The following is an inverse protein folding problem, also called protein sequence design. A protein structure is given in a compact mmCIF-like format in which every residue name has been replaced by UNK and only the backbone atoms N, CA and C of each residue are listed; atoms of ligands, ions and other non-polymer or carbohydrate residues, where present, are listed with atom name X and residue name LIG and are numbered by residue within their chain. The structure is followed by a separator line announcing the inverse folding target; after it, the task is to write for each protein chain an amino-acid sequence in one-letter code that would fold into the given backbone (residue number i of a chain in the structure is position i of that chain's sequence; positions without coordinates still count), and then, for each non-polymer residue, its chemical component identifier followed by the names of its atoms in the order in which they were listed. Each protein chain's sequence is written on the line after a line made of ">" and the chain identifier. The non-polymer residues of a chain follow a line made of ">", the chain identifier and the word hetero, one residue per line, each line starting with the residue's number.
data_IF_297885099151
#
_entry.id   IF_297885099151
#
_cell.length_a   1.000
_cell.length_b   1.000
_cell.length_c   1.000
_cell.angle_alpha   90.00
_cell.angle_beta   90.00
_cell.angle_gamma   90.00
#
_symmetry.space_group_name_H-M   'P 1'
#
loop_
_entity.id
_entity.type
_entity.pdbx_description
1 polymer ?
#
# COMPACT_ATOMS: atom_id res chain seq x y z
N UNK A 1 14.36 11.85 8.85
CA UNK A 1 13.09 12.26 8.58
C UNK A 1 12.09 13.41 9.48
N UNK A 2 11.53 14.40 9.09
CA UNK A 2 10.58 14.86 10.09
C UNK A 2 9.78 14.06 11.12
N UNK A 3 9.70 14.20 12.30
CA UNK A 3 8.85 13.33 13.33
C UNK A 3 7.41 14.52 13.14
N UNK A 4 6.92 12.58 13.68
CA UNK A 4 5.10 13.44 13.33
C UNK A 4 5.06 14.48 14.11
N UNK A 5 5.51 15.20 14.99
CA UNK A 5 4.59 16.35 15.57
C UNK A 5 5.09 17.15 14.77
N UNK A 6 6.25 17.02 14.48
CA UNK A 6 7.14 18.23 13.50
C UNK A 6 6.48 18.63 12.05
N UNK A 7 5.60 17.09 11.78
CA UNK A 7 4.79 17.30 10.38
C UNK A 7 3.46 18.24 10.55
N UNK A 8 2.69 17.21 11.85
CA UNK A 8 1.70 18.03 12.62
C UNK A 8 1.93 19.44 12.52
N UNK A 9 2.98 20.07 13.47
CA UNK A 9 2.99 21.40 13.46
C UNK A 9 3.32 22.72 12.17
N UNK A 10 3.85 21.68 10.77
CA UNK A 10 3.80 22.63 9.53
C UNK A 10 2.50 22.21 9.06
N UNK A 11 1.60 21.17 9.36
CA UNK A 11 0.47 21.39 8.82
C UNK A 11 -0.41 22.17 9.24
N UNK A 12 -0.27 22.21 10.93
CA UNK A 12 -1.42 23.71 11.00
C UNK A 12 -1.49 24.99 10.28
N UNK A 13 -0.08 25.29 9.71
CA UNK A 13 0.31 26.35 8.93
C UNK A 13 -0.60 26.42 8.00
N UNK A 14 -0.40 25.47 6.60
CA UNK A 14 -0.78 25.45 5.52
C UNK A 14 -2.41 24.78 5.21
N UNK A 15 -2.66 23.98 6.03
CA UNK A 15 -4.09 23.33 5.77
C UNK A 15 -5.38 24.65 5.86
N UNK A 16 -5.09 25.75 6.53
CA UNK A 16 -5.48 26.91 5.90
C UNK A 16 -6.01 27.34 4.46
N UNK A 17 -4.77 26.91 4.28
CA UNK A 17 -4.43 27.56 2.62
C UNK A 17 -4.89 26.78 1.28
N UNK A 18 -5.47 25.93 2.04
CA UNK A 18 -5.58 24.25 0.97
C UNK A 18 -7.16 24.32 0.84
N UNK A 19 -7.58 23.36 -0.41
CA UNK A 19 -9.09 23.07 -0.52
C UNK A 19 -9.19 21.49 0.46
N UNK A 20 -10.54 21.60 1.31
CA UNK A 20 -10.92 20.66 1.73
C UNK A 20 -9.50 19.94 3.11
N UNK A 21 -9.41 21.18 3.82
CA UNK A 21 -8.70 20.23 4.53
C UNK A 21 -8.33 19.09 5.55
N UNK A 22 -9.63 19.19 5.50
CA UNK A 22 -10.36 17.63 6.37
C UNK A 22 -9.43 16.16 6.24
N UNK A 23 -9.55 16.09 4.54
CA UNK A 23 -8.96 15.25 3.64
C UNK A 23 -7.55 14.94 4.55
N UNK A 24 -7.13 16.04 5.29
CA UNK A 24 -5.13 15.75 5.83
C UNK A 24 -5.09 15.73 7.31
N UNK A 25 -6.18 15.85 7.93
CA UNK A 25 -6.30 15.70 9.45
C UNK A 25 -6.02 15.15 9.85
N UNK A 26 -7.08 13.75 9.44
CA UNK A 26 -6.87 12.89 10.13
C UNK A 26 -7.92 12.63 11.58
N UNK A 27 -7.66 11.78 12.59
CA UNK A 27 -8.85 11.71 13.89
C UNK A 27 -9.73 11.52 13.91
N UNK A 28 -10.12 10.81 12.63
CA UNK A 28 -11.76 10.47 12.49
C UNK A 28 -12.24 9.32 13.59
N UNK A 29 -13.57 9.30 13.65
CA UNK A 29 -13.89 8.29 14.68
C UNK A 29 -13.58 6.81 13.87
N UNK A 30 -13.98 6.00 14.66
CA UNK A 30 -13.13 4.40 14.86
C UNK A 30 -11.55 4.49 13.99
N UNK A 31 -11.02 5.52 13.91
CA UNK A 31 -9.63 5.29 13.51
C UNK A 31 -9.24 4.07 14.89
N UNK A 32 -7.66 3.52 14.35
CA UNK A 32 -7.19 2.78 15.37
C UNK A 32 -5.59 3.56 15.33
N UNK A 33 -4.58 3.85 16.51
CA UNK A 33 -3.94 3.76 16.90
C UNK A 33 -3.49 2.98 17.91
N UNK A 34 -2.23 2.61 16.72
CA UNK A 34 -1.32 1.46 17.80
C UNK A 34 -0.56 2.57 18.33
N UNK A 35 0.56 1.75 19.39
CA UNK A 35 1.98 2.66 19.70
C UNK A 35 2.90 1.66 18.76
N UNK A 36 3.66 2.61 17.96
CA UNK A 36 4.37 1.87 17.40
C UNK A 36 5.47 0.96 18.00
N UNK A 37 6.42 1.22 19.12
CA UNK A 37 7.08 0.45 19.54
C UNK A 37 6.44 -1.03 19.94
N UNK A 38 5.03 -1.25 20.56
CA UNK A 38 4.82 -2.30 20.18
C UNK A 38 4.29 -3.19 19.54
N UNK A 39 4.97 -3.01 18.29
CA UNK A 39 4.50 -4.07 17.14
C UNK A 39 5.71 -4.26 16.65
N UNK A 40 5.91 -5.34 15.46
CA UNK A 40 6.82 -6.03 14.66
C UNK A 40 6.65 -5.58 13.72
N UNK A 41 5.73 -5.02 12.37
CA UNK A 41 5.36 -4.29 11.40
C UNK A 41 4.45 -3.47 11.45
N UNK A 42 4.73 -2.61 10.25
CA UNK A 42 4.29 -1.28 10.17
C UNK A 42 3.94 -0.93 9.13
N UNK A 43 2.82 -0.96 8.77
CA UNK A 43 1.79 -0.71 7.05
C UNK A 43 1.41 0.50 6.88
N UNK A 44 1.85 1.08 5.95
CA UNK A 44 0.74 2.53 5.05
C UNK A 44 0.06 1.56 4.13
N UNK A 45 -1.18 1.54 4.21
CA UNK A 45 -2.42 0.84 3.06
C UNK A 45 -2.37 2.72 2.36
N UNK A 46 -1.71 2.56 1.31
CA UNK A 46 -2.17 3.77 0.31
C UNK A 46 -2.93 3.61 -0.68
N UNK A 47 -4.18 4.53 -0.74
CA UNK A 47 -4.90 4.75 -1.68
C UNK A 47 -4.43 5.57 -2.92
N UNK A 48 -3.65 5.51 -4.23
CA UNK A 48 -3.14 6.45 -4.90
C UNK A 48 -4.02 7.55 -5.77
N UNK A 49 -5.47 8.17 -4.63
CA UNK A 49 -6.07 8.87 -5.02
C UNK A 49 -6.54 9.82 -4.39
N UNK A 50 -7.44 11.01 -4.38
CA UNK A 50 -7.97 11.72 -3.40
C UNK A 50 -8.93 10.80 -2.27
N UNK A 51 -8.64 11.21 -0.64
CA UNK A 51 -9.12 10.93 0.31
C UNK A 51 -10.52 10.20 0.19
N UNK A 52 -11.57 11.33 -0.09
CA UNK A 52 -12.94 11.53 -0.82
C UNK A 52 -13.16 10.33 -1.49
N UNK A 53 -12.62 9.40 -2.47
CA UNK A 53 -12.48 8.68 -3.69
C UNK A 53 -11.64 7.31 -2.84
N UNK A 54 -10.96 7.32 -2.47
CA UNK A 54 -10.12 6.01 -1.47
C UNK A 54 -11.05 5.50 -0.39
N UNK A 55 -11.89 6.58 0.82
CA UNK A 55 -12.34 5.88 1.73
C UNK A 55 -13.74 5.50 1.21
N UNK A 56 -14.18 5.36 -0.03
CA UNK A 56 -14.95 4.70 -0.30
C UNK A 56 -14.40 3.12 -0.95
N UNK A 57 -13.66 2.61 -0.51
CA UNK A 57 -12.72 1.66 -1.00
C UNK A 57 -12.56 0.42 -0.01
N UNK A 58 -13.66 -0.53 -0.52
CA UNK A 58 -14.27 -1.36 0.78
C UNK A 58 -13.02 -2.43 0.89
N UNK A 59 -12.16 -2.91 0.05
CA UNK A 59 -11.23 -3.86 -0.18
C UNK A 59 -10.06 -2.87 1.18
N UNK A 60 -10.18 -1.81 0.88
CA UNK A 60 -9.00 -0.98 1.77
C UNK A 60 -9.54 -0.62 3.22
N UNK A 61 -10.77 -0.76 3.51
CA UNK A 61 -11.22 -0.80 4.45
C UNK A 61 -11.23 -1.62 5.63
N UNK A 62 -11.41 -3.11 4.71
CA UNK A 62 -11.17 -4.51 5.28
C UNK A 62 -9.70 -4.60 5.62
N UNK A 63 -8.82 -4.74 5.12
CA UNK A 63 -7.41 -4.94 4.88
C UNK A 63 -7.00 -3.80 6.13
N UNK A 64 -7.63 -3.23 6.44
CA UNK A 64 -7.40 -1.70 7.25
C UNK A 64 -7.74 -2.45 8.86
N UNK A 65 -8.76 -2.73 8.53
CA UNK A 65 -9.48 -3.88 9.57
C UNK A 65 -8.94 -4.96 10.33
N UNK A 66 -8.35 -6.17 8.77
CA UNK A 66 -7.64 -6.95 9.18
C UNK A 66 -6.55 -6.55 9.74
N UNK A 67 -5.73 -6.03 9.20
CA UNK A 67 -4.12 -5.63 10.13
C UNK A 67 -4.54 -5.07 11.45
N UNK A 68 -5.20 -4.28 11.09
CA UNK A 68 -5.57 -3.45 13.03
C UNK A 68 -5.73 -4.61 13.64
N UNK A 69 -6.42 -5.67 13.74
CA UNK A 69 -6.79 -6.75 14.69
C UNK A 69 -5.13 -7.62 14.78
N UNK A 70 -4.59 -8.11 13.78
CA UNK A 70 -3.69 -8.22 14.17
C UNK A 70 -2.11 -7.77 15.10
N UNK A 71 -1.81 -8.67 16.21
CA UNK A 71 -1.53 -8.27 17.70
C UNK A 71 -0.25 -7.66 17.52
N UNK A 72 0.71 -8.46 16.24
CA UNK A 72 1.94 -7.95 15.99
C UNK A 72 1.99 -6.84 14.90
N UNK A 73 1.15 -6.21 13.98
CA UNK A 73 1.03 -5.33 13.30
C UNK A 73 0.05 -4.40 13.93
N UNK A 74 0.38 -2.69 12.75
CA UNK A 74 -0.62 -1.89 12.41
C UNK A 74 -0.80 -1.45 11.21
N UNK A 75 -1.55 -0.95 10.59
CA UNK A 75 -2.43 -0.67 9.58
C UNK A 75 -2.40 1.04 9.58
N UNK A 76 -1.87 2.02 8.90
CA UNK A 76 -2.11 3.62 8.53
C UNK A 76 -2.68 3.78 7.53
N UNK A 77 -3.46 4.75 7.12
CA UNK A 77 -3.75 5.33 5.89
C UNK A 77 -3.11 6.49 5.35
N UNK A 78 -2.91 6.47 3.79
CA UNK A 78 -2.22 7.63 3.10
C UNK A 78 -2.93 7.44 1.79
N UNK A 79 -3.04 9.06 1.37
CA UNK A 79 -3.82 9.09 0.24
C UNK A 79 -3.37 10.13 -1.13
N UNK A 80 -3.60 9.99 -1.81
CA UNK A 80 -3.04 11.60 -2.71
C UNK A 80 -3.78 12.93 -2.18
N UNK A 81 -2.31 13.76 -2.12
CA UNK A 81 -3.00 15.65 -2.01
C UNK A 81 -3.88 15.61 -3.40
N UNK A 82 -4.43 16.65 -3.24
CA UNK A 82 -4.63 17.19 -4.53
C UNK A 82 -3.95 18.31 -4.31
N UNK A 83 -3.67 18.84 -6.03
CA UNK A 83 -2.74 19.90 -6.34
C UNK A 83 -2.41 21.10 -5.51
N UNK A 84 -3.09 21.51 -5.16
CA UNK A 84 -2.46 22.78 -3.77
C UNK A 84 -1.98 22.17 -2.65
N UNK A 85 -2.65 21.11 -2.22
CA UNK A 85 -1.92 20.32 -1.48
C UNK A 85 -0.47 20.23 -1.27
N UNK A 86 -0.73 19.45 -2.47
CA UNK A 86 1.07 18.59 -3.09
C UNK A 86 1.84 19.75 -2.87
N UNK A 87 1.54 21.13 -3.58
CA UNK A 87 2.51 22.19 -3.77
C UNK A 87 2.68 22.75 -2.77
N UNK A 88 1.90 22.89 -1.75
CA UNK A 88 2.09 23.15 -0.40
C UNK A 88 3.22 22.47 0.50
N UNK A 89 2.87 20.94 0.11
CA UNK A 89 4.24 19.66 0.83
C UNK A 89 5.55 20.29 0.68
N UNK A 90 5.39 20.02 -0.89
CA UNK A 90 6.63 20.42 -1.34
C UNK A 90 7.13 21.78 -0.98
N UNK A 91 6.83 22.59 -0.80
CA UNK A 91 7.16 24.17 -1.08
C UNK A 91 7.34 24.10 0.73
N UNK A 92 7.02 23.48 1.42
CA UNK A 92 7.22 23.60 3.18
C UNK A 92 8.28 22.18 3.43
N UNK A 93 8.78 21.16 2.60
CA UNK A 93 9.45 20.42 2.50
C UNK A 93 8.81 19.32 3.71
N UNK A 94 7.32 18.96 3.61
CA UNK A 94 6.74 17.98 4.46
C UNK A 94 6.51 16.85 3.82
N UNK A 95 7.17 15.53 3.95
CA UNK A 95 7.23 14.44 2.99
C UNK A 95 5.36 13.81 3.05
N UNK A 96 5.57 13.08 2.17
CA UNK A 96 3.57 12.44 2.24
C UNK A 96 3.69 11.04 3.34
N UNK A 97 2.99 11.57 4.26
CA UNK A 97 2.19 11.11 6.02
C UNK A 97 1.16 10.13 5.45
N UNK A 98 1.10 9.46 6.93
CA UNK A 98 -0.11 8.80 6.93
C UNK A 98 -0.73 9.73 7.83
N UNK A 99 -2.24 9.23 7.73
CA UNK A 99 -3.72 10.40 7.84
C UNK A 99 -3.15 9.71 10.32
N UNK A 100 -3.38 8.77 10.59
CA UNK A 100 -3.50 8.19 11.75
C UNK A 100 -2.60 9.28 13.12
N UNK A 101 -1.41 8.99 12.62
CA UNK A 101 0.10 9.60 13.78
C UNK A 101 0.66 10.24 12.68
N UNK A 102 0.68 11.01 11.25
CA UNK A 102 1.79 11.76 10.51
C UNK A 102 2.71 11.10 10.44
N UNK A 103 3.36 9.67 10.62
CA UNK A 103 4.47 9.42 10.52
C UNK A 103 4.68 9.54 8.73
N UNK A 104 6.11 9.79 8.52
CA UNK A 104 6.47 9.42 6.86
C UNK A 104 6.26 8.39 6.54
N UNK A 105 5.67 8.30 5.19
CA UNK A 105 5.71 7.33 4.39
C UNK A 105 6.98 6.50 4.56
N UNK A 106 8.18 7.13 4.31
CA UNK A 106 9.26 6.11 4.56
C UNK A 106 9.88 5.82 5.58
N UNK A 107 9.25 5.90 6.96
CA UNK A 107 9.44 5.58 7.81
C UNK A 107 9.03 4.29 8.67
N UNK A 108 7.57 3.52 7.26
CA UNK A 108 7.04 2.37 7.56
C UNK A 108 8.05 1.08 7.13
N UNK A 109 7.88 -0.59 7.83
CA UNK A 109 8.11 -1.34 6.93
C UNK A 109 7.43 -1.72 5.57
N UNK A 110 6.19 -1.68 5.51
CA UNK A 110 5.49 -1.73 4.35
C UNK A 110 4.36 -0.75 4.21
N UNK A 111 4.65 -0.37 2.48
CA UNK A 111 3.81 0.47 1.65
C UNK A 111 3.10 -0.20 0.91
N UNK A 112 1.49 -0.56 0.99
CA UNK A 112 0.64 -1.50 0.52
C UNK A 112 -0.16 -0.83 -0.56
N UNK A 113 0.22 -0.57 -1.65
CA UNK A 113 -0.80 0.02 -2.98
C UNK A 113 -2.06 -0.51 -3.33
N UNK A 114 -3.09 0.25 -3.33
CA UNK A 114 -4.38 -0.14 -3.74
C UNK A 114 -4.13 0.02 -4.88
N UNK A 115 -4.33 -0.84 -6.18
CA UNK A 115 -4.50 -0.36 -7.81
C UNK A 115 -5.44 -1.20 -8.50
N UNK A 116 -7.02 -0.40 -8.27
CA UNK A 116 -7.90 -0.96 -8.99
C UNK A 116 -8.29 -0.39 -10.17
N UNK A 117 -7.14 -0.04 -10.47
CA UNK A 117 -7.28 0.66 -12.32
C UNK A 117 -5.68 1.12 -12.74
N UNK A 118 -5.22 1.31 -14.00
CA UNK A 118 -4.51 1.74 -14.41
C UNK A 118 -4.41 3.49 -14.20
N UNK A 119 -5.03 3.89 -14.37
CA UNK A 119 -5.30 5.43 -14.36
C UNK A 119 -4.42 6.06 -12.91
N UNK A 120 -4.13 5.06 -12.42
CA UNK A 120 -3.13 5.61 -10.37
C UNK A 120 -1.97 5.20 -10.81
N UNK A 121 -1.47 4.89 -11.77
CA UNK A 121 0.02 4.25 -12.22
C UNK A 121 0.57 6.01 -11.71
N UNK A 122 0.59 7.25 -12.64
CA UNK A 122 1.46 8.00 -12.55
C UNK A 122 1.55 8.25 -11.26
N UNK A 123 0.11 8.63 -10.38
CA UNK A 123 -0.18 8.97 -9.15
C UNK A 123 0.89 8.03 -7.98
N UNK A 124 0.61 7.00 -8.22
CA UNK A 124 1.63 5.88 -7.36
C UNK A 124 3.37 6.62 -7.31
N UNK A 125 3.87 6.62 -8.34
CA UNK A 125 4.75 7.41 -8.60
C UNK A 125 5.02 8.31 -7.80
N UNK A 126 4.11 9.24 -8.52
CA UNK A 126 4.10 10.73 -7.59
C UNK A 126 4.12 10.79 -5.98
N UNK A 127 3.31 9.83 -5.68
CA UNK A 127 3.29 9.27 -4.13
C UNK A 127 4.82 8.77 -3.36
N UNK A 128 5.56 8.04 -4.07
CA UNK A 128 6.61 7.77 -3.79
C UNK A 128 7.54 8.39 -3.68
N UNK A 129 7.89 9.45 -4.90
CA UNK A 129 8.20 10.63 -5.25
C UNK A 129 8.39 11.49 -3.77
N UNK A 130 7.25 11.96 -3.44
CA UNK A 130 6.38 13.04 -2.35
C UNK A 130 7.20 12.41 -1.18
N UNK A 131 7.48 10.94 -1.07
CA UNK A 131 7.89 10.28 -0.19
C UNK A 131 9.26 10.40 0.32
N UNK A 132 10.09 10.83 -0.33
CA UNK A 132 11.39 10.51 -0.59
C UNK A 132 11.69 9.45 -1.13
N UNK A 133 11.28 8.11 -1.73
CA UNK A 133 11.58 6.89 -2.07
C UNK A 133 11.82 6.71 -3.46
N UNK A 134 12.65 6.22 -3.42
CA UNK A 134 13.23 5.75 -4.94
C UNK A 134 12.26 4.90 -6.15
N UNK A 135 12.03 5.82 -7.04
CA UNK A 135 10.65 5.16 -8.06
C UNK A 135 10.76 3.67 -8.25
N UNK A 136 12.39 3.27 -8.72
CA UNK A 136 12.49 2.08 -9.34
C UNK A 136 13.08 1.44 -8.17
N UNK A 137 12.51 0.32 -8.28
CA UNK A 137 12.73 -0.90 -6.86
C UNK A 137 13.65 -1.23 -7.05
N UNK A 138 14.76 -1.49 -7.97
CA UNK A 138 16.23 -1.61 -7.77
C UNK A 138 17.38 -0.54 -7.28
N UNK A 139 16.43 0.45 -7.08
CA UNK A 139 17.32 1.49 -6.07
C UNK A 139 16.80 2.08 -4.87
N UNK A 140 16.67 0.95 -4.33
CA UNK A 140 15.75 0.01 -3.01
C UNK A 140 16.92 -0.03 -2.02
N UNK A 141 16.90 0.35 -1.43
CA UNK A 141 18.36 -0.33 -0.36
C UNK A 141 17.52 -0.63 1.17
N UNK A 142 18.29 -1.49 1.93
CA UNK A 142 17.60 -1.88 3.16
C UNK A 142 16.83 -0.79 3.86
N UNK A 143 16.81 0.35 4.18
CA UNK A 143 16.25 1.58 4.96
C UNK A 143 15.33 2.16 4.55
N UNK A 144 15.05 1.43 2.94
CA UNK A 144 13.50 2.00 2.18
C UNK A 144 12.62 0.85 2.61
N UNK A 145 11.33 1.20 2.90
CA UNK A 145 9.93 0.63 2.95
C UNK A 145 10.13 -0.81 1.98
N UNK A 146 9.19 -1.83 1.92
CA UNK A 146 8.82 -3.02 0.91
C UNK A 146 7.67 -2.18 0.29
N UNK A 147 7.30 -1.83 -0.78
CA UNK A 147 7.02 -1.61 -1.41
C UNK A 147 5.72 -2.34 -2.25
N UNK A 148 4.81 -2.97 -1.94
CA UNK A 148 3.81 -3.86 -2.53
C UNK A 148 2.52 -3.42 -3.08
N UNK A 149 1.71 -4.12 -3.88
CA UNK A 149 0.42 -3.58 -4.32
C UNK A 149 -0.28 -4.69 -5.35
N UNK A 150 -1.73 -4.20 -5.23
CA UNK A 150 -2.89 -5.01 -5.09
C UNK A 150 -3.80 -4.14 -5.50
N UNK A 151 -4.64 -5.03 -5.83
CA UNK A 151 -5.93 -4.63 -6.84
C UNK A 151 -6.25 -5.46 -8.14
N UNK A 152 -7.15 -4.70 -8.81
CA UNK A 152 -7.85 -5.63 -10.02
C UNK A 152 -6.71 -5.43 -11.00
N UNK A 153 -6.10 -4.12 -11.45
CA UNK A 153 -4.84 -3.98 -12.34
C UNK A 153 -3.63 -4.73 -12.10
N UNK A 154 -3.35 -5.64 -10.98
CA UNK A 154 -2.49 -6.08 -10.55
C UNK A 154 -2.41 -8.22 -11.44
N UNK A 155 -3.96 -7.97 -12.04
CA UNK A 155 -3.67 -9.12 -12.63
C UNK A 155 -2.75 -9.21 -13.95
N UNK A 156 -2.37 -7.44 -14.54
CA UNK A 156 -1.41 -7.24 -15.48
C UNK A 156 -0.47 -6.85 -14.72
N UNK A 157 0.48 -7.23 -14.18
CA UNK A 157 1.29 -6.31 -13.23
C UNK A 157 2.47 -5.85 -13.39
N UNK A 158 2.86 -5.84 -15.07
CA UNK A 158 4.13 -6.32 -15.67
C UNK A 158 4.20 -4.52 -16.32
N UNK A 159 3.53 -3.75 -16.93
CA UNK A 159 3.67 -2.20 -16.80
C UNK A 159 4.19 -1.60 -15.52
N UNK A 160 3.86 -1.97 -14.21
CA UNK A 160 4.45 -1.63 -12.93
C UNK A 160 5.75 -2.23 -12.93
N UNK A 161 5.81 -3.52 -13.02
CA UNK A 161 7.39 -4.09 -12.49
C UNK A 161 8.48 -3.69 -12.12
N UNK A 162 8.66 -2.27 -12.72
CA UNK A 162 9.91 -1.62 -12.28
C UNK A 162 10.13 -1.00 -10.81
N UNK A 163 8.60 -0.88 -10.37
CA UNK A 163 8.61 0.02 -9.38
C UNK A 163 7.73 -0.53 -7.98
N UNK A 164 7.58 -1.79 -7.99
CA UNK A 164 6.54 -2.26 -7.61
C UNK A 164 7.73 -3.40 -6.86
N UNK A 165 8.34 -3.88 -5.39
CA UNK A 165 9.03 -4.63 -5.23
C UNK A 165 8.02 -6.26 -5.18
N UNK A 166 6.85 -5.97 -4.84
CA UNK A 166 5.72 -7.64 -5.05
C UNK A 166 4.70 -6.83 -5.14
N UNK A 167 4.11 -8.00 -5.98
CA UNK A 167 2.65 -7.51 -6.35
C UNK A 167 1.69 -9.03 -5.83
N UNK A 168 0.81 -8.86 -4.94
CA UNK A 168 -0.68 -9.46 -4.82
C UNK A 168 -1.73 -9.46 -6.05
N UNK A 169 -1.90 -10.57 -6.45
CA UNK A 169 -2.71 -11.17 -7.74
C UNK A 169 -3.67 -11.56 -6.85
N UNK A 170 -5.23 -11.30 -6.90
CA UNK A 170 -6.64 -11.79 -6.42
C UNK A 170 -6.55 -11.56 -4.94
N UNK A 171 -7.17 -12.38 -3.93
CA UNK A 171 -7.99 -11.94 -2.72
C UNK A 171 -6.94 -11.36 -1.80
N UNK A 172 -6.91 -10.21 -1.51
CA UNK A 172 -5.49 -9.45 -0.24
C UNK A 172 -6.08 -9.67 0.93
N UNK A 173 -6.97 -10.26 1.63
CA UNK A 173 -7.66 -10.26 3.16
C UNK A 173 -6.48 -11.09 4.14
N UNK A 174 -6.38 -12.62 3.65
CA UNK A 174 -5.21 -13.76 4.11
C UNK A 174 -4.26 -13.63 3.67
N UNK A 175 -3.78 -13.21 2.52
CA UNK A 175 -2.33 -12.87 2.08
C UNK A 175 -1.56 -11.89 2.52
N UNK A 176 -2.44 -10.90 3.14
CA UNK A 176 -1.76 -9.51 4.03
C UNK A 176 -1.01 -9.77 4.94
N UNK A 177 -1.57 -10.66 5.77
CA UNK A 177 -1.15 -11.58 7.44
C UNK A 177 0.12 -11.96 7.06
N UNK A 178 -0.33 -13.01 5.77
CA UNK A 178 1.46 -13.62 5.41
C UNK A 178 2.29 -13.00 5.39
N UNK A 179 2.22 -11.87 4.37
CA UNK A 179 3.70 -11.21 3.83
C UNK A 179 4.12 -9.98 5.64
N UNK A 180 2.73 -9.83 6.21
CA UNK A 180 3.54 -9.20 7.56
C UNK A 180 4.07 -9.89 8.26
N UNK A 181 3.68 -11.20 8.37
CA UNK A 181 4.49 -12.10 9.85
C UNK A 181 5.88 -12.69 8.73
N UNK A 182 5.86 -12.43 7.49
CA UNK A 182 6.83 -12.84 6.47
C UNK A 182 7.96 -11.70 6.83
N UNK A 183 7.76 -10.46 6.85
CA UNK A 183 8.43 -9.48 6.85
C UNK A 183 8.78 -9.22 8.30
N UNK A 184 7.89 -9.21 9.90
CA UNK A 184 8.62 -9.24 10.86
C UNK A 184 9.10 -10.73 11.22
N UNK A 185 9.16 -11.84 10.42
CA UNK A 185 10.49 -12.73 10.60
C UNK A 185 11.77 -12.62 9.82
N UNK A 186 12.05 -11.97 8.79
CA UNK A 186 12.78 -11.48 7.90
C UNK A 186 13.67 -10.24 8.85
N UNK A 187 12.87 -9.54 9.40
CA UNK A 187 13.52 -8.53 10.49
C UNK A 187 14.35 -9.22 11.03
N UNK A 188 13.43 -10.16 12.34
CA UNK A 188 14.44 -11.01 13.53
C UNK A 188 15.56 -11.93 13.00
N UNK A 189 15.07 -11.99 11.91
CA UNK A 189 16.67 -13.18 11.20
C UNK A 189 17.92 -12.69 10.56
N UNK A 190 17.64 -10.83 10.46
CA UNK A 190 18.16 -9.96 9.45
C UNK A 190 18.58 -10.35 8.21
N UNK A 191 17.25 -10.91 7.73
CA UNK A 191 17.17 -11.35 6.20
C UNK A 191 17.91 -9.75 5.33
N UNK A 192 18.39 -10.10 4.47
CA UNK A 192 18.73 -8.93 3.16
C UNK A 192 17.53 -8.99 2.24
N UNK A 193 16.89 -8.00 1.45
CA UNK A 193 15.91 -7.14 0.88
C UNK A 193 15.66 -8.67 -0.37
N UNK A 194 16.58 -8.71 -0.61
CA UNK A 194 16.76 -10.16 -1.67
C UNK A 194 16.48 -11.31 -1.08
N UNK A 195 16.53 -11.72 -0.25
CA UNK A 195 16.22 -12.76 0.66
C UNK A 195 14.57 -13.09 0.85
N UNK A 196 13.88 -11.74 1.67
CA UNK A 196 12.93 -11.37 1.67
C UNK A 196 12.35 -11.66 0.39
N UNK A 197 12.73 -11.21 -0.41
CA UNK A 197 11.75 -11.10 -1.58
C UNK A 197 11.47 -12.25 -2.26
N UNK A 198 12.59 -13.34 -2.20
CA UNK A 198 12.50 -14.99 -2.32
C UNK A 198 11.59 -15.22 -1.58
N UNK A 199 11.40 -14.91 -0.30
CA UNK A 199 10.18 -15.79 0.89
C UNK A 199 8.85 -15.86 0.51
N UNK A 200 8.96 -14.27 0.19
CA UNK A 200 7.65 -13.40 -0.30
C UNK A 200 6.97 -14.28 -1.67
N UNK A 201 7.56 -14.61 -2.50
CA UNK A 201 7.74 -15.33 -4.03
C UNK A 201 7.17 -16.78 -3.66
N UNK A 202 7.28 -17.68 -2.63
CA UNK A 202 6.53 -18.59 -2.27
C UNK A 202 4.75 -18.22 -1.67
N UNK A 203 5.01 -17.17 -1.48
CA UNK A 203 2.90 -16.85 -0.46
C UNK A 203 2.06 -17.02 -1.94
N UNK A 204 1.35 -17.49 -1.60
CA UNK A 204 -0.16 -18.27 -2.95
C UNK A 204 -0.30 -16.79 -3.44
N UNK A 205 -0.13 -16.23 -4.86
CA UNK A 205 -0.85 -15.08 -5.18
C UNK A 205 0.14 -14.03 -5.00
N UNK A 206 1.55 -14.36 -4.72
CA UNK A 206 2.34 -12.99 -5.14
C UNK A 206 3.02 -13.01 -5.98
N UNK A 207 3.36 -12.22 -6.49
CA UNK A 207 4.30 -12.39 -7.93
C UNK A 207 5.57 -11.00 -7.05
N UNK A 208 6.79 -11.36 -7.77
CA UNK A 208 7.98 -10.77 -7.09
C UNK A 208 8.90 -10.50 -8.79
N UNK A 209 8.47 -8.79 -9.50
CA UNK A 209 9.04 -8.75 -10.58
C UNK A 209 10.40 -9.18 -10.85
N UNK A 210 11.31 -8.84 -9.99
CA UNK A 210 12.95 -8.74 -9.93
C UNK A 210 13.54 -10.65 -9.91
N UNK A 211 12.65 -11.70 -9.84
CA UNK A 211 12.89 -12.84 -10.11
C UNK A 211 11.90 -13.78 -11.42
N UNK A 212 11.78 -12.76 -12.07
CA UNK A 212 11.29 -13.17 -13.86
C UNK A 212 12.48 -12.19 -14.69
N UNK A 213 12.04 -13.02 -16.01
CA UNK A 213 12.96 -12.19 -17.09
C UNK A 213 12.08 -11.86 -18.19
N UNK A 214 11.31 -11.10 -19.11
CA UNK A 214 10.71 -10.82 -19.94
C UNK A 214 11.39 -10.76 -20.94
N UNK A 215 11.05 -11.89 -21.96
CA UNK A 215 11.67 -11.74 -23.42
C UNK A 215 11.03 -11.35 -24.43
N UNK A 216 11.50 -10.62 -25.30
CA UNK A 216 10.40 -10.08 -27.02
C UNK A 216 10.93 -10.69 -27.71
N UNK A 217 10.51 -10.54 -29.03
CA UNK A 217 10.55 -11.06 -30.19
C UNK A 217 11.15 -10.08 -30.84
N UNK A 218 12.51 -9.67 -31.92
CA UNK A 218 12.88 -8.35 -32.66
C UNK A 218 11.63 -7.79 -33.16
N UNK A 219 9.99 -8.03 -33.20
CA UNK A 219 9.01 -7.00 -33.84
C UNK A 219 8.50 -6.20 -32.30
N UNK A 220 9.37 -6.39 -30.97
CA UNK A 220 8.69 -5.63 -30.04
C UNK A 220 7.62 -6.38 -29.14
N UNK A 221 7.01 -7.59 -29.71
CA UNK A 221 5.80 -8.35 -29.07
C UNK A 221 6.73 -9.41 -27.69
N UNK A 222 6.10 -9.36 -27.34
CA UNK A 222 6.08 -10.78 -25.88
C UNK A 222 6.28 -11.79 -26.57
N UNK A 223 6.95 -12.62 -26.09
CA UNK A 223 7.80 -14.07 -26.55
C UNK A 223 7.06 -14.78 -25.50
N UNK A 224 8.01 -14.86 -24.49
CA UNK A 224 7.90 -15.37 -23.41
C UNK A 224 8.42 -14.90 -21.80
N UNK A 225 8.44 -15.67 -20.62
CA UNK A 225 8.78 -15.23 -19.22
C UNK A 225 9.59 -16.06 -18.94
N UNK A 226 10.41 -16.19 -18.31
CA UNK A 226 11.81 -17.31 -18.14
C UNK A 226 11.73 -16.72 -16.25
N UNK A 227 11.69 -17.70 -15.32
CA UNK A 227 12.01 -17.72 -14.10
C UNK A 227 13.50 -17.69 -13.66
N UNK A 228 13.68 -16.28 -12.83
CA UNK A 228 15.15 -16.70 -11.96
C UNK A 228 15.23 -17.19 -10.66
N UNK A 229 14.31 -17.97 -10.30
CA UNK A 229 14.63 -18.53 -9.22
C UNK A 229 13.63 -19.74 -8.77
N UNK A 230 14.47 -20.52 -8.59
CA UNK A 230 13.80 -21.93 -8.38
C UNK A 230 12.23 -21.87 -7.48
N UNK A 231 12.50 -21.39 -6.78
CA UNK A 231 11.35 -21.01 -5.35
C UNK A 231 9.56 -20.32 -5.69
N UNK A 232 10.49 -19.46 -7.16
CA UNK A 232 9.53 -18.79 -8.20
C UNK A 232 8.70 -19.63 -8.38
N UNK A 233 7.16 -19.27 -8.71
CA UNK A 233 6.15 -20.11 -9.31
C UNK A 233 5.49 -19.31 -10.60
N UNK A 234 5.58 -20.28 -12.04
CA UNK A 234 5.49 -19.83 -12.91
C UNK A 234 4.58 -21.44 -13.21
N UNK A 235 2.95 -20.82 -13.81
CA UNK A 235 2.48 -19.42 -13.80
C UNK A 235 1.97 -19.20 -12.44
N UNK A 236 2.64 -17.49 -12.02
CA UNK A 236 1.72 -17.28 -10.53
C UNK A 236 -0.13 -17.35 -10.89
N UNK A 237 -0.87 -17.87 -9.11
CA UNK A 237 -1.85 -18.02 -9.48
C UNK A 237 -2.50 -17.10 -8.69
N UNK A 238 -3.89 -16.28 -9.34
CA UNK A 238 -4.19 -15.43 -8.46
C UNK A 238 -5.03 -16.22 -7.36
N UNK A 239 -5.05 -15.69 -6.32
CA UNK A 239 -5.58 -16.31 -4.68
C UNK A 239 -6.38 -16.15 -4.99
N UNK A 240 -7.78 -17.19 -4.26
CA UNK A 240 -9.03 -17.11 -4.44
C UNK A 240 -9.26 -17.49 -2.66
N UNK A 241 -9.88 -16.58 -2.05
CA UNK A 241 -10.50 -16.87 -0.26
C UNK A 241 -12.22 -17.28 -0.78
N UNK A 242 -12.25 -18.52 -0.50
CA UNK A 242 -13.27 -19.25 -0.40
C UNK A 242 -14.64 -19.37 0.42
N UNK A 243 -14.13 -18.54 1.35
CA UNK A 243 -15.11 -18.18 2.64
C UNK A 243 -14.55 -16.48 3.15
N UNK A 244 -15.55 -15.85 2.55
CA UNK A 244 -15.08 -14.33 3.18
C UNK A 244 -15.47 -14.18 4.88
N UNK A 245 -14.25 -13.05 5.19
CA UNK A 245 -14.34 -12.65 6.37
C UNK A 245 -15.85 -12.35 6.93
N UNK A 246 -16.01 -12.08 8.36
CA UNK A 246 -17.49 -11.69 8.78
C UNK A 246 -17.18 -10.13 8.22
N UNK A 247 -18.27 -9.45 7.98
CA UNK A 247 -18.53 -7.89 7.33
C UNK A 247 -17.81 -7.10 8.33
N UNK A 248 -17.22 -5.96 7.91
CA UNK A 248 -16.33 -4.95 8.62
C UNK A 248 -17.97 -4.28 9.22
N UNK A 249 -17.57 -4.05 10.40
CA UNK A 249 -18.49 -3.26 11.30
C UNK A 249 -18.03 -2.34 11.66
N UNK A 250 -17.16 -1.81 11.79
CA UNK A 250 -16.29 -0.71 12.23
C UNK A 250 -15.89 0.57 11.59
N UNK A 251 -16.84 1.10 10.68
CA UNK A 251 -15.74 1.95 9.16
C UNK A 251 -15.45 3.14 9.82
N UNK A 252 -14.19 3.97 9.02
CA UNK A 252 -13.91 5.19 9.52
C UNK A 252 -15.33 5.42 9.75
N UNK A 253 -15.28 6.56 10.13
CA UNK A 253 -16.79 7.83 9.79
C UNK A 253 -16.08 9.30 9.56
N UNK A 254 -15.80 9.35 8.50
CA UNK A 254 -15.24 10.48 7.83
C UNK A 254 -15.71 12.37 8.46
N UNK A 255 -14.61 12.92 8.05
CA UNK A 255 -15.14 14.44 8.57
C UNK A 255 -15.65 15.17 7.93
N UNK A 256 -15.59 14.71 6.29
CA UNK A 256 -16.09 15.13 5.41
C UNK A 256 -16.85 14.31 4.77
N UNK A 257 -17.46 14.95 3.58
CA UNK A 257 -18.36 13.96 2.57
C UNK A 257 -17.69 13.19 1.90
N UNK A 258 -17.56 12.20 1.69
CA UNK A 258 -16.84 11.24 0.83
C UNK A 258 -17.94 10.94 -0.41
N UNK A 259 -17.29 10.08 -1.51
CA UNK A 259 -17.91 10.43 -3.02
C UNK A 259 -19.00 9.13 -2.69
N UNK A 260 -18.98 8.34 -1.63
CA UNK A 260 -20.23 7.14 -1.21
C UNK A 260 -19.92 7.38 0.24
N UNK A 261 -21.40 8.38 0.18
CA UNK A 261 -21.63 8.47 2.02
C UNK A 261 -22.61 7.27 2.17
N UNK A 262 -22.83 6.36 2.40
CA UNK A 262 -23.06 5.03 2.40
C UNK A 262 -22.71 3.91 3.32
N UNK A 263 -23.01 3.17 4.11
CA UNK A 263 -22.18 1.86 4.09
C UNK A 263 -22.67 1.09 3.61
N UNK A 264 -21.01 0.08 3.07
CA UNK A 264 -21.12 -0.82 2.18
C UNK A 264 -21.14 -1.99 2.73
N UNK A 265 -22.18 -3.10 2.56
CA UNK A 265 -22.41 -4.38 3.16
C UNK A 265 -22.20 -5.48 1.77
N UNK A 266 -21.08 -6.17 1.65
CA UNK A 266 -20.58 -7.26 0.92
C UNK A 266 -21.53 -8.65 1.24
N UNK A 267 -22.34 -8.89 0.72
CA UNK A 267 -23.72 -10.18 0.30
C UNK A 267 -22.63 -11.06 -0.02
N UNK A 268 -22.15 -10.80 -1.34
CA UNK A 268 -21.71 -11.89 -2.19
C UNK A 268 -20.58 -11.16 -2.98
N UNK A 269 -19.50 -12.86 -3.37
CA UNK A 269 -18.39 -11.94 -3.95
C UNK A 269 -18.52 -12.90 -5.40
N UNK A 270 -17.97 -12.16 -6.72
CA UNK A 270 -18.17 -13.21 -7.96
C UNK A 270 -19.42 -13.26 -8.75
N UNK A 271 -19.47 -12.49 -10.05
CA UNK A 271 -20.72 -13.14 -10.37
C UNK A 271 -20.25 -14.69 -10.70
N UNK A 272 -21.39 -15.54 -10.30
CA UNK A 272 -21.58 -16.90 -10.25
C UNK A 272 -22.33 -17.73 -12.08
#
# INVERSE_FOLDING_TARGET
>A
MLKPHQIQARLERILPTVQKPGRYTGGELNQVVKDWDSVETTVALVFPDLYDLGMSNLGLAILYDLINQHPAALAERAYAPWDDMEAALRANEIPLYSLETKHALADFDILAFSLPYETLYTSTLNLLDLSGIPLFSAQRGPEHPLVIAGGHSTFNPEPMHAFVDAFVIGEGEEVIGEIIDTVAQAKHENLTRQALLRRLSQIWGVYVPTLYEAHYNDDGTFAHIDKLAEEASLPVVKRILPKLPPPLTKFIVPYIETVHNRAPIEIMRGCT
#
